data_IF_883316466167
#
_entry.id   IF_883316466167
#
_cell.length_a   1.000
_cell.length_b   1.000
_cell.length_c   1.000
_cell.angle_alpha   90.00
_cell.angle_beta   90.00
_cell.angle_gamma   90.00
#
_symmetry.space_group_name_H-M   'P 1'
#
loop_
_entity.id
_entity.type
_entity.pdbx_description
1 polymer ?
#
# COMPACT_ATOMS: atom_id res chain seq x y z
N UNK A 1 40.60 -24.30 20.13
CA UNK A 1 39.88 -24.63 19.00
C UNK A 1 38.47 -24.84 19.58
N UNK A 2 38.33 -23.99 20.42
CA UNK A 2 36.79 -24.08 21.56
C UNK A 2 35.64 -23.00 21.24
N UNK A 3 36.44 -21.78 20.74
CA UNK A 3 35.51 -20.56 20.73
C UNK A 3 34.95 -20.47 19.35
N UNK A 4 35.34 -21.14 18.47
CA UNK A 4 34.45 -20.80 16.96
C UNK A 4 33.20 -21.63 16.63
N UNK A 5 32.43 -22.49 17.47
CA UNK A 5 31.34 -23.25 17.99
C UNK A 5 30.20 -21.89 18.13
N UNK A 6 30.81 -20.97 19.03
CA UNK A 6 29.66 -19.91 19.96
C UNK A 6 29.42 -18.79 18.70
N UNK A 7 29.92 -18.86 17.74
CA UNK A 7 29.27 -17.49 16.63
C UNK A 7 28.19 -18.09 15.77
N UNK A 8 28.62 -19.16 15.28
CA UNK A 8 27.11 -19.82 14.59
C UNK A 8 26.06 -20.47 15.05
N UNK A 9 25.71 -20.02 16.59
CA UNK A 9 24.42 -19.81 17.21
C UNK A 9 24.15 -18.54 17.32
N UNK A 10 24.51 -17.57 17.02
CA UNK A 10 23.99 -16.12 16.99
C UNK A 10 23.55 -15.61 16.10
N UNK A 11 24.24 -15.97 14.77
CA UNK A 11 23.78 -15.49 13.34
C UNK A 11 22.39 -16.43 13.03
N UNK A 12 21.92 -17.11 13.15
CA UNK A 12 20.45 -17.86 13.02
C UNK A 12 19.29 -17.40 13.20
N UNK A 13 19.57 -16.15 14.47
CA UNK A 13 18.42 -15.37 14.99
C UNK A 13 18.15 -13.96 13.95
N UNK A 14 18.21 -13.66 13.16
CA UNK A 14 17.92 -12.78 12.04
C UNK A 14 17.13 -13.60 11.05
N UNK A 15 16.13 -14.29 11.18
CA UNK A 15 14.73 -13.67 10.50
C UNK A 15 14.33 -12.84 10.25
N UNK A 16 14.90 -11.74 9.05
CA UNK A 16 14.70 -10.84 8.96
C UNK A 16 12.94 -10.41 8.25
N UNK A 17 11.80 -10.73 8.83
CA UNK A 17 10.61 -10.57 8.71
C UNK A 17 10.83 -8.77 7.99
N UNK A 18 11.39 -8.08 6.89
CA UNK A 18 10.54 -7.19 5.58
C UNK A 18 9.01 -8.30 5.53
N UNK A 19 8.18 -7.32 5.73
CA UNK A 19 7.11 -8.25 6.01
C UNK A 19 6.04 -7.76 4.77
N UNK A 20 5.63 -9.01 3.87
CA UNK A 20 5.00 -7.87 2.71
C UNK A 20 3.59 -7.59 3.35
N UNK A 21 3.24 -6.29 2.79
CA UNK A 21 2.03 -5.71 3.46
C UNK A 21 0.45 -6.66 2.78
N UNK A 22 -0.20 -6.37 4.10
CA UNK A 22 -1.84 -6.94 3.40
C UNK A 22 -2.22 -6.47 2.79
N UNK A 23 -3.64 -7.24 1.82
CA UNK A 23 -4.35 -6.45 1.05
C UNK A 23 -4.72 -5.31 2.12
N UNK A 24 -5.22 -5.29 3.10
CA UNK A 24 -5.66 -3.86 3.64
C UNK A 24 -5.11 -2.38 3.81
N UNK A 25 -3.42 -2.87 3.80
CA UNK A 25 -2.80 -1.71 4.06
C UNK A 25 -2.28 -1.37 2.31
N UNK A 26 -2.12 -2.00 1.84
CA UNK A 26 -2.01 -2.00 0.09
C UNK A 26 -3.42 -0.81 -0.11
N UNK A 27 -4.57 -1.36 0.16
CA UNK A 27 -5.36 -0.76 -0.18
C UNK A 27 -5.51 0.73 0.53
N UNK A 28 -5.59 0.78 1.55
CA UNK A 28 -5.61 2.11 2.31
C UNK A 28 -4.44 2.53 2.05
N UNK A 29 -2.93 2.49 1.60
CA UNK A 29 -2.29 2.86 0.72
C UNK A 29 -2.58 3.77 -0.57
N UNK A 30 -3.07 2.86 -1.52
CA UNK A 30 -3.33 3.52 -2.47
C UNK A 30 -4.92 4.44 -2.85
N UNK A 31 -5.73 3.94 -1.93
CA UNK A 31 -7.18 5.27 -1.85
C UNK A 31 -6.72 6.52 -1.32
N UNK A 32 -5.61 6.09 -0.03
CA UNK A 32 -5.16 7.11 0.47
C UNK A 32 -4.53 8.54 -0.64
N UNK A 33 -3.69 7.54 -1.30
CA UNK A 33 -3.02 8.68 -2.85
C UNK A 33 -4.58 9.42 -3.19
N UNK A 34 -5.29 8.24 -3.74
CA UNK A 34 -6.34 8.98 -4.97
C UNK A 34 -6.73 9.81 -3.71
N UNK A 35 -7.68 9.84 -2.85
CA UNK A 35 -7.81 10.83 -2.23
C UNK A 35 -7.53 12.37 -2.43
N UNK A 36 -5.68 12.39 -2.12
CA UNK A 36 -5.41 13.74 -1.60
C UNK A 36 -5.05 13.80 -3.28
N UNK A 37 -4.91 13.42 -4.48
CA UNK A 37 -5.51 13.52 -5.93
C UNK A 37 -6.80 14.44 -6.06
N UNK A 38 -8.03 13.72 -5.77
CA UNK A 38 -9.35 13.92 -5.41
C UNK A 38 -9.41 15.69 -5.07
N UNK A 39 -9.12 15.44 -3.81
CA UNK A 39 -8.82 16.97 -3.13
C UNK A 39 -7.93 17.83 -4.04
N UNK A 40 -7.54 17.38 -4.96
CA UNK A 40 -6.55 18.88 -5.86
C UNK A 40 -7.20 18.77 -6.63
N UNK A 41 -8.22 18.10 -7.53
CA UNK A 41 -9.08 18.29 -8.44
C UNK A 41 -8.26 17.54 -9.70
N UNK A 42 -7.24 16.41 -9.43
CA UNK A 42 -6.31 15.90 -10.31
C UNK A 42 -7.70 15.29 -11.56
N UNK A 43 -7.27 15.10 -12.16
CA UNK A 43 -8.29 14.61 -13.46
C UNK A 43 -8.13 12.98 -13.69
N UNK A 44 -9.35 11.99 -13.34
CA UNK A 44 -9.91 11.12 -13.27
C UNK A 44 -8.43 9.96 -14.30
N UNK A 45 -7.97 10.78 -15.34
CA UNK A 45 -7.64 9.87 -17.06
C UNK A 45 -6.05 10.09 -16.34
N UNK A 46 -5.39 11.09 -15.17
CA UNK A 46 -4.13 11.15 -14.77
C UNK A 46 -3.98 10.68 -13.50
N UNK A 47 -5.13 10.20 -12.38
CA UNK A 47 -5.15 9.07 -11.56
C UNK A 47 -4.54 7.69 -11.69
N UNK A 48 -5.21 7.16 -12.59
CA UNK A 48 -4.71 5.97 -13.21
C UNK A 48 -2.96 5.60 -13.39
N UNK A 49 -2.97 6.39 -13.55
CA UNK A 49 -1.00 6.79 -13.81
C UNK A 49 -0.45 6.86 -12.49
N UNK A 50 -0.74 7.99 -11.98
CA UNK A 50 -0.11 7.89 -10.37
C UNK A 50 -0.32 6.80 -9.62
N UNK A 51 -1.24 5.97 -9.57
CA UNK A 51 -2.18 5.19 -9.26
C UNK A 51 -0.57 3.97 -9.05
N UNK A 52 -0.75 3.75 -10.60
CA UNK A 52 0.07 2.84 -11.53
C UNK A 52 1.17 3.08 -10.92
N UNK A 53 2.10 4.08 -10.77
CA UNK A 53 3.32 4.48 -10.77
C UNK A 53 3.78 4.32 -9.30
N UNK A 54 3.19 4.63 -8.27
CA UNK A 54 2.95 4.29 -6.97
C UNK A 54 3.26 2.55 -6.66
N UNK A 55 2.04 1.93 -7.18
CA UNK A 55 2.31 0.12 -7.38
C UNK A 55 3.87 -0.23 -7.75
N UNK A 56 4.10 0.53 -9.24
CA UNK A 56 5.28 0.06 -9.67
C UNK A 56 6.82 0.71 -8.40
N UNK A 57 6.58 1.50 -7.33
CA UNK A 57 7.85 1.78 -6.30
C UNK A 57 7.41 0.97 -5.39
N UNK A 58 6.49 -0.06 -5.18
CA UNK A 58 5.70 -0.96 -4.02
C UNK A 58 6.65 -2.01 -4.71
N UNK A 59 6.27 -2.21 -5.73
CA UNK A 59 7.05 -4.09 -6.77
C UNK A 59 8.32 -3.61 -6.43
N UNK A 60 8.96 -2.74 -6.97
CA UNK A 60 10.62 -2.33 -6.35
C UNK A 60 10.51 -2.95 -5.34
N UNK A 61 9.92 -2.74 -4.36
CA UNK A 61 10.66 -2.80 -2.70
C UNK A 61 9.91 -4.63 -2.05
N UNK A 62 8.95 -4.86 -2.67
CA UNK A 62 8.39 -6.31 -3.28
C UNK A 62 7.66 -5.94 -3.99
N UNK A 63 7.80 -7.55 -4.97
CA UNK A 63 7.17 -7.50 -6.10
C UNK A 63 5.58 -8.03 -5.97
N UNK A 64 5.34 -8.70 -4.77
CA UNK A 64 4.23 -9.20 -4.80
C UNK A 64 3.11 -8.61 -4.21
N UNK A 65 3.40 -7.04 -3.47
CA UNK A 65 2.86 -6.15 -3.14
C UNK A 65 2.61 -4.94 -4.21
N UNK A 66 3.49 -5.01 -5.02
CA UNK A 66 3.52 -4.33 -6.21
C UNK A 66 2.26 -4.46 -7.39
N UNK A 67 1.93 -6.15 -7.07
CA UNK A 67 1.04 -6.90 -7.96
C UNK A 67 0.02 -6.69 -7.44
N UNK A 68 -0.58 -6.72 -6.21
CA UNK A 68 -1.69 -7.15 -5.69
C UNK A 68 -1.73 -5.15 -5.61
N UNK A 69 -1.24 -4.33 -5.44
CA UNK A 69 -1.41 -2.95 -5.79
C UNK A 69 -2.14 -2.94 -7.13
N UNK A 70 -1.35 -3.33 -8.20
CA UNK A 70 -1.79 -3.30 -9.24
C UNK A 70 -3.56 -4.06 -9.35
N UNK A 71 -3.86 -4.65 -8.93
CA UNK A 71 -5.05 -5.29 -9.15
C UNK A 71 -6.11 -4.72 -8.35
N UNK A 72 -5.30 -4.12 -7.28
CA UNK A 72 -6.84 -3.24 -6.12
C UNK A 72 -7.08 -1.91 -7.55
N UNK A 73 -5.77 -1.14 -7.73
CA UNK A 73 -5.81 -0.02 -8.90
C UNK A 73 -6.93 -0.74 -10.10
N UNK A 74 -7.00 -1.80 -10.68
CA UNK A 74 -7.93 -2.11 -11.39
C UNK A 74 -9.04 -2.41 -11.39
N UNK A 75 -8.89 -2.68 -9.60
CA UNK A 75 -10.52 -2.77 -9.50
C UNK A 75 -11.10 -1.58 -8.29
N UNK A 76 -10.58 -0.62 -8.81
CA UNK A 76 -11.40 0.54 -7.48
C UNK A 76 -11.12 1.59 -9.03
N UNK A 77 -10.79 2.04 -10.03
CA UNK A 77 -10.09 2.66 -10.62
C UNK A 77 -11.46 3.83 -11.04
N UNK A 78 -12.21 3.30 -11.52
CA UNK A 78 -13.47 3.40 -12.05
C UNK A 78 -14.66 3.97 -11.25
N UNK A 79 -14.72 3.61 -9.80
CA UNK A 79 -15.50 4.15 -8.72
C UNK A 79 -15.32 5.16 -7.84
N UNK A 80 -13.81 5.28 -7.47
CA UNK A 80 -12.55 5.96 -6.25
C UNK A 80 -13.22 7.48 -6.40
N UNK A 81 -13.47 8.17 -7.92
CA UNK A 81 -14.19 9.18 -7.88
C UNK A 81 -15.21 9.89 -7.30
N UNK A 82 -16.23 8.56 -7.76
CA UNK A 82 -17.82 9.58 -7.18
C UNK A 82 -17.72 8.52 -6.01
N UNK A 83 -16.70 7.64 -5.40
CA UNK A 83 -16.77 7.33 -3.73
C UNK A 83 -16.50 8.21 -3.24
N UNK A 84 -15.69 9.15 -3.16
CA UNK A 84 -14.61 10.48 -3.03
C UNK A 84 -16.36 11.44 -2.94
N UNK A 85 -16.89 11.78 -3.65
CA UNK A 85 -17.97 12.16 -4.49
C UNK A 85 -19.21 12.20 -3.20
N UNK A 86 -19.58 10.59 -3.09
CA UNK A 86 -20.75 10.12 -2.02
C UNK A 86 -19.73 10.42 -0.76
N UNK A 87 -18.79 11.12 -0.21
CA UNK A 87 -18.10 11.20 0.86
C UNK A 87 -17.71 10.09 1.50
N UNK A 88 -17.44 9.09 0.78
CA UNK A 88 -16.37 7.70 1.33
C UNK A 88 -15.24 8.20 2.12
N UNK A 89 -14.96 7.43 3.34
CA UNK A 89 -13.60 7.29 3.57
C UNK A 89 -12.98 6.01 2.72
N UNK A 90 -11.05 6.29 3.10
CA UNK A 90 -10.30 5.20 2.68
C UNK A 90 -10.63 4.05 2.57
N UNK A 91 -11.20 3.70 4.53
CA UNK A 91 -11.38 2.56 4.54
C UNK A 91 -12.84 1.67 4.44
N UNK A 92 -13.59 2.71 4.38
CA UNK A 92 -14.88 2.08 3.56
C UNK A 92 -14.98 2.09 1.73
N UNK A 93 -14.13 2.40 1.26
CA UNK A 93 -13.94 2.37 -0.12
C UNK A 93 -13.27 0.68 0.06
N UNK A 94 -11.66 0.38 1.05
CA UNK A 94 -11.74 -0.76 1.22
C UNK A 94 -12.23 -2.24 1.78
N UNK A 95 -12.87 -1.63 2.51
CA UNK A 95 -13.52 -2.55 2.76
C UNK A 95 -15.59 -3.11 1.80
N UNK A 96 -15.84 -2.06 1.14
CA UNK A 96 -16.54 -2.47 -0.01
C UNK A 96 -15.89 -3.41 -1.00
N UNK A 97 -14.51 -2.86 -1.24
CA UNK A 97 -13.51 -3.43 -2.26
C UNK A 97 -13.81 -5.13 -1.40
N UNK A 98 -13.61 -5.16 -0.45
CA UNK A 98 -13.22 -6.56 0.57
C UNK A 98 -11.74 -6.61 0.64
N UNK A 99 -11.01 -5.74 0.67
CA UNK A 99 -9.78 -6.10 1.22
C UNK A 99 -9.78 -5.86 2.22
N UNK A 100 -10.14 -4.76 2.98
CA UNK A 100 -10.64 -4.72 4.82
C UNK A 100 -11.94 -5.48 5.24
N UNK A 101 -11.68 -5.15 6.74
CA UNK A 101 -12.90 -5.82 7.37
C UNK A 101 -13.58 -4.58 7.97
N UNK A 102 -14.78 -4.35 8.62
CA UNK A 102 -14.88 -2.98 9.29
C UNK A 102 -14.20 -2.95 10.81
N UNK A 103 -13.54 -4.10 11.39
CA UNK A 103 -12.79 -3.60 12.37
C UNK A 103 -11.34 -2.96 11.60
N UNK A 104 -10.99 -2.86 10.79
CA UNK A 104 -9.46 -2.24 10.32
C UNK A 104 -9.86 -0.79 10.09
N UNK A 105 -8.52 0.00 10.14
CA UNK A 105 -8.53 1.02 10.10
C UNK A 105 -7.35 1.67 8.88
N UNK A 106 -7.78 2.37 7.94
CA UNK A 106 -6.75 3.15 7.00
C UNK A 106 -5.87 4.24 7.95
N UNK A 107 -4.96 4.01 8.11
CA UNK A 107 -4.04 5.15 9.10
C UNK A 107 -4.22 6.34 7.84
N UNK A 108 -4.12 7.64 8.47
CA UNK A 108 -3.89 8.34 7.43
C UNK A 108 -2.39 8.18 6.71
N UNK A 109 -2.04 8.59 5.56
CA UNK A 109 -1.41 7.97 4.23
C UNK A 109 0.23 8.24 5.41
N UNK A 110 0.90 6.55 6.14
CA UNK A 110 2.15 6.66 6.87
C UNK A 110 2.87 6.98 5.36
N UNK A 111 3.36 7.57 4.53
CA UNK A 111 4.33 8.07 3.79
C UNK A 111 6.04 8.11 4.51
N UNK A 112 7.11 6.68 4.45
CA UNK A 112 8.27 7.50 4.46
C UNK A 112 8.18 8.14 3.64
N UNK A 113 8.27 9.53 3.94
CA UNK A 113 8.80 10.92 2.87
C UNK A 113 10.20 10.64 3.00
N UNK A 114 10.73 8.97 2.22
CA UNK A 114 12.15 8.73 2.23
C UNK A 114 12.82 8.94 0.62
N UNK A 115 12.57 10.65 0.18
CA UNK A 115 13.41 11.26 -0.56
C UNK A 115 14.56 11.14 -0.04
N UNK A 116 15.76 10.61 -0.65
CA UNK A 116 17.13 11.14 0.18
C UNK A 116 16.99 12.22 -0.52
N UNK A 117 17.84 13.15 0.13
CA UNK A 117 18.44 14.71 0.01
C UNK A 117 19.98 14.17 0.11
#
# INVERSE_FOLDING_TARGET
MKFVLAFIAFFGLICTALGAMSGCEICCHIIGHAERHFHKNTPENRLLHELTRECLRLGQMNQQDGQTCLQQVHKLIDTIYKDFEAGKTPIQVCVDAGDCTASDKCAAPQFPTGAPQ
#
